data_IF_777553690745
#
_entry.id   IF_777553690745
#
_cell.length_a   1.000
_cell.length_b   1.000
_cell.length_c   1.000
_cell.angle_alpha   90.00
_cell.angle_beta   90.00
_cell.angle_gamma   90.00
#
_symmetry.space_group_name_H-M   'P 1'
#
loop_
_entity.id
_entity.type
_entity.pdbx_description
1 polymer ?
#
# COMPACT_ATOMS: atom_id res chain seq x y z
N UNK A 1 -2.17 2.40 30.98
CA UNK A 1 -1.35 2.33 29.41
C UNK A 1 -2.08 3.21 28.74
N UNK A 2 -1.35 3.78 28.39
CA UNK A 2 -1.34 4.75 27.42
C UNK A 2 -2.43 4.48 26.90
N UNK A 3 -3.74 5.37 25.97
CA UNK A 3 -4.55 5.32 24.92
C UNK A 3 -3.98 4.91 23.44
N UNK A 4 -3.00 5.68 23.03
CA UNK A 4 -1.99 4.96 22.05
C UNK A 4 -1.28 3.98 22.19
N UNK A 5 -0.90 3.44 22.96
CA UNK A 5 -0.27 1.98 23.36
C UNK A 5 -1.29 0.74 23.09
N UNK A 6 -2.66 1.54 23.49
CA UNK A 6 -3.97 0.73 23.56
C UNK A 6 -3.89 0.06 21.78
N UNK A 7 -4.30 1.53 21.12
CA UNK A 7 -4.56 1.44 20.12
C UNK A 7 -3.55 0.86 18.94
N UNK A 8 -2.30 1.13 19.52
CA UNK A 8 -1.60 0.29 18.78
C UNK A 8 -1.13 -1.07 18.55
N UNK A 9 -1.85 -1.85 20.24
CA UNK A 9 -1.87 -3.46 19.94
C UNK A 9 -2.99 -4.02 19.31
N UNK A 10 -4.42 -2.93 19.31
CA UNK A 10 -5.43 -3.49 18.81
C UNK A 10 -5.48 -3.12 17.26
N UNK A 11 -4.50 -2.41 16.35
CA UNK A 11 -4.42 -2.63 14.98
C UNK A 11 -3.21 -3.83 14.60
N UNK A 12 -2.28 -4.38 15.72
CA UNK A 12 -1.26 -5.13 15.83
C UNK A 12 -2.37 -6.74 15.33
N UNK A 13 -3.19 -6.56 16.66
CA UNK A 13 -3.89 -8.12 16.49
C UNK A 13 -4.75 -8.13 15.44
N UNK A 14 -6.00 -6.98 15.11
CA UNK A 14 -6.32 -6.96 13.67
C UNK A 14 -5.56 -6.93 12.52
N UNK A 15 -4.46 -6.65 12.47
CA UNK A 15 -3.48 -6.76 11.47
C UNK A 15 -3.30 -8.30 11.10
N UNK A 16 -2.84 -9.33 12.42
CA UNK A 16 -2.34 -10.80 12.36
C UNK A 16 -3.97 -11.62 12.22
N UNK A 17 -5.29 -11.25 12.71
CA UNK A 17 -5.84 -12.02 12.46
C UNK A 17 -6.86 -11.58 10.82
N UNK A 18 -6.65 -10.64 10.32
CA UNK A 18 -6.75 -10.75 8.97
C UNK A 18 -6.45 -11.07 8.31
N UNK A 19 -4.49 -10.75 8.52
CA UNK A 19 -3.73 -11.51 7.87
C UNK A 19 -3.98 -13.02 7.71
N UNK A 20 -4.28 -13.55 8.65
CA UNK A 20 -4.25 -15.14 8.67
C UNK A 20 -5.74 -15.66 8.47
N UNK A 21 -6.85 -14.42 8.17
CA UNK A 21 -8.13 -14.98 7.92
C UNK A 21 -8.63 -13.91 7.51
N UNK A 22 -8.45 -13.44 6.23
CA UNK A 22 -8.92 -12.14 5.24
C UNK A 22 -10.52 -11.92 5.03
N UNK A 23 -11.28 -13.14 5.55
CA UNK A 23 -12.97 -13.07 5.74
C UNK A 23 -13.14 -11.73 6.92
N UNK A 24 -12.58 -11.87 7.93
CA UNK A 24 -12.37 -11.54 9.38
C UNK A 24 -12.39 -10.07 9.10
N UNK A 25 -11.87 -9.32 7.78
CA UNK A 25 -11.80 -7.73 7.22
C UNK A 25 -13.30 -7.32 7.38
N UNK A 26 -14.17 -7.70 6.90
CA UNK A 26 -15.65 -7.80 6.63
C UNK A 26 -16.24 -7.25 7.91
N UNK A 27 -15.89 -7.79 8.99
CA UNK A 27 -16.21 -7.19 10.85
C UNK A 27 -15.18 -5.96 10.62
N UNK A 28 -14.40 -5.81 10.54
CA UNK A 28 -13.50 -4.55 10.76
C UNK A 28 -13.61 -3.24 9.64
N UNK A 29 -13.91 -3.46 8.68
CA UNK A 29 -13.56 -2.02 7.41
C UNK A 29 -14.59 -0.86 8.08
N UNK A 30 -15.47 -1.46 8.55
CA UNK A 30 -16.45 -0.11 8.45
C UNK A 30 -15.83 0.55 9.50
N UNK A 31 -15.37 0.24 10.77
CA UNK A 31 -14.36 0.98 12.07
C UNK A 31 -13.55 1.47 11.75
N UNK A 32 -12.22 0.71 10.31
CA UNK A 32 -11.57 1.27 9.85
C UNK A 32 -11.59 2.56 8.91
N UNK A 33 -12.64 2.63 8.32
CA UNK A 33 -13.44 3.18 7.33
C UNK A 33 -13.48 4.78 8.44
N UNK A 34 -14.13 4.80 9.14
CA UNK A 34 -14.84 5.25 10.03
C UNK A 34 -13.63 5.99 10.80
N UNK A 35 -12.72 5.02 11.30
CA UNK A 35 -11.25 5.94 11.79
C UNK A 35 -10.45 6.91 11.20
N UNK A 36 -10.14 6.59 9.82
CA UNK A 36 -9.65 6.67 8.81
C UNK A 36 -10.40 8.53 8.19
N UNK A 37 -11.45 8.57 8.07
CA UNK A 37 -12.45 9.84 7.86
C UNK A 37 -12.15 10.63 8.94
N UNK A 38 -12.19 10.08 9.95
CA UNK A 38 -12.39 10.84 11.40
C UNK A 38 -10.73 11.73 11.43
N UNK A 39 -9.43 10.96 11.00
CA UNK A 39 -8.34 11.64 10.98
C UNK A 39 -8.12 12.39 9.77
N UNK A 40 -8.82 12.25 8.72
CA UNK A 40 -8.04 12.35 7.25
C UNK A 40 -7.61 13.89 7.13
N UNK A 41 -8.46 15.01 7.99
CA UNK A 41 -8.52 16.38 7.91
C UNK A 41 -6.75 16.68 8.64
N UNK A 42 -6.26 15.88 9.48
CA UNK A 42 -4.96 15.91 10.32
C UNK A 42 -3.99 15.14 10.08
N UNK A 43 -4.32 14.39 9.07
CA UNK A 43 -3.40 13.16 8.33
C UNK A 43 -1.96 13.72 8.26
N UNK A 44 -1.70 14.46 7.78
CA UNK A 44 -0.63 15.33 7.03
C UNK A 44 0.20 15.93 8.04
N UNK A 45 -0.60 16.47 9.31
CA UNK A 45 0.36 17.12 10.10
C UNK A 45 0.48 15.67 11.15
N UNK A 46 0.17 14.34 11.02
CA UNK A 46 0.39 13.50 11.99
C UNK A 46 1.66 12.90 11.28
N UNK A 47 2.03 12.55 9.83
CA UNK A 47 3.06 12.32 9.38
C UNK A 47 4.41 12.75 9.50
N UNK A 48 5.04 11.56 9.70
CA UNK A 48 6.79 11.27 9.94
C UNK A 48 7.37 12.29 8.97
N UNK A 49 8.66 13.27 8.54
CA UNK A 49 9.60 13.70 7.50
C UNK A 49 9.77 12.21 6.78
N UNK A 50 10.47 11.19 7.91
CA UNK A 50 10.42 10.20 6.33
C UNK A 50 9.31 9.13 6.26
N UNK A 51 8.75 9.18 6.25
CA UNK A 51 7.28 8.98 6.05
C UNK A 51 7.40 7.45 4.78
N UNK A 52 7.81 8.41 3.40
CA UNK A 52 7.90 7.98 2.39
C UNK A 52 9.42 7.02 2.12
N UNK A 53 10.50 7.48 2.63
CA UNK A 53 12.01 7.04 2.64
C UNK A 53 12.27 5.12 1.82
N UNK A 54 11.09 4.53 2.89
CA UNK A 54 11.45 3.28 2.73
C UNK A 54 10.85 2.97 1.04
N UNK A 55 9.79 3.19 0.73
CA UNK A 55 8.92 3.46 -0.29
C UNK A 55 9.49 3.63 -1.49
N UNK A 56 10.06 5.07 -1.42
CA UNK A 56 11.43 6.12 -2.70
C UNK A 56 12.52 4.53 -2.50
N UNK A 57 13.25 4.34 -1.74
CA UNK A 57 14.03 2.89 -1.81
C UNK A 57 13.95 2.35 -2.79
N UNK A 58 12.72 1.15 -2.47
CA UNK A 58 12.37 0.34 -3.37
C UNK A 58 11.77 0.71 -4.73
N UNK A 59 11.07 1.89 -4.63
CA UNK A 59 11.45 2.42 -6.00
C UNK A 59 12.43 2.17 -6.95
N UNK A 60 13.61 2.28 -6.59
CA UNK A 60 14.62 2.21 -7.69
C UNK A 60 14.74 1.26 -7.91
N UNK A 61 14.72 0.24 -6.69
CA UNK A 61 14.59 -1.42 -7.93
C UNK A 61 13.48 -1.92 -8.87
N UNK A 62 12.38 -0.76 -9.18
CA UNK A 62 11.70 -1.13 -10.12
C UNK A 62 12.19 -1.35 -11.41
N UNK A 63 12.06 -2.42 -11.87
CA UNK A 63 12.90 -2.95 -13.23
C UNK A 63 11.42 -3.83 -13.66
N UNK A 64 10.96 -3.62 -15.49
CA UNK A 64 10.72 -2.06 -16.28
C UNK A 64 10.44 -1.23 -15.25
N UNK A 65 10.29 -0.08 -15.69
CA UNK A 65 9.12 1.24 -15.05
C UNK A 65 7.83 0.87 -15.40
N UNK A 66 7.08 0.83 -14.82
CA UNK A 66 5.71 0.61 -14.86
C UNK A 66 4.74 1.47 -15.67
N UNK A 67 3.61 0.96 -16.50
CA UNK A 67 2.94 2.27 -16.72
C UNK A 67 1.62 2.17 -16.32
N UNK A 68 0.97 1.07 -15.41
CA UNK A 68 -0.29 1.28 -14.92
C UNK A 68 0.36 0.41 -13.48
N UNK A 69 0.25 1.65 -12.69
CA UNK A 69 0.49 1.15 -10.93
C UNK A 69 -0.51 1.85 -10.23
N UNK A 70 -1.01 0.88 -9.03
CA UNK A 70 -2.27 1.00 -8.17
C UNK A 70 -1.28 1.28 -6.62
N UNK A 71 -1.75 2.04 -5.86
CA UNK A 71 -1.25 2.78 -4.83
C UNK A 71 -2.46 2.28 -3.49
N UNK A 72 -2.04 1.29 -3.28
CA UNK A 72 -3.58 0.29 -1.91
C UNK A 72 -3.27 1.28 -1.00
N UNK A 73 -4.17 1.55 -0.19
CA UNK A 73 -4.43 2.39 1.17
C UNK A 73 -3.60 3.79 1.35
N UNK A 74 -3.49 4.68 -0.27
CA UNK A 74 -3.41 5.47 -1.01
C UNK A 74 -3.09 7.03 0.37
N UNK A 75 -4.43 7.26 1.19
CA UNK A 75 -4.77 7.76 2.26
C UNK A 75 -4.75 9.48 1.40
N UNK A 76 -3.61 10.28 1.79
CA UNK A 76 -4.14 11.63 1.67
C UNK A 76 -3.25 11.61 0.36
N UNK A 77 -2.39 10.40 -0.67
CA UNK A 77 -2.51 10.19 -1.81
C UNK A 77 -0.78 10.79 -2.32
N UNK A 78 0.41 10.55 -0.50
CA UNK A 78 1.22 11.33 -1.03
C UNK A 78 2.38 10.17 -1.84
N UNK A 79 2.22 8.44 -1.34
CA UNK A 79 3.03 7.85 -1.99
C UNK A 79 2.30 7.48 -3.71
N UNK A 80 1.14 7.83 -4.08
CA UNK A 80 0.62 8.09 -5.22
C UNK A 80 1.58 9.47 -6.47
N UNK A 81 1.86 10.71 -5.47
CA UNK A 81 2.36 11.56 -6.18
C UNK A 81 4.09 11.41 -6.10
N UNK A 82 4.66 10.37 -5.30
CA UNK A 82 5.71 10.29 -5.35
C UNK A 82 6.25 9.38 -6.31
N UNK A 83 5.37 8.19 -6.71
CA UNK A 83 4.95 7.23 -7.72
C UNK A 83 5.28 8.11 -9.25
N UNK A 84 3.89 8.82 -9.08
CA UNK A 84 4.22 9.75 -10.75
C UNK A 84 5.21 10.25 -10.51
N UNK A 85 5.63 10.96 -9.93
CA UNK A 85 6.95 12.01 -9.92
C UNK A 85 7.94 11.15 -10.48
N UNK A 86 8.32 9.73 -10.03
CA UNK A 86 9.18 8.41 -10.14
C UNK A 86 9.01 8.10 -11.27
N UNK A 87 8.08 8.08 -12.02
CA UNK A 87 7.39 7.36 -13.44
C UNK A 87 6.95 8.18 -13.97
N UNK A 88 7.60 9.15 -14.62
CA UNK A 88 6.57 9.88 -15.97
C UNK A 88 5.79 9.82 -16.45
N UNK A 89 5.69 8.23 -17.37
CA UNK A 89 5.26 7.82 -18.15
C UNK A 89 3.83 6.93 -17.16
N UNK A 90 3.64 7.00 -16.37
CA UNK A 90 2.80 5.72 -15.54
C UNK A 90 1.81 6.22 -15.44
N UNK A 91 0.42 5.83 -15.66
CA UNK A 91 -0.84 6.19 -14.82
C UNK A 91 -0.90 5.07 -13.60
N UNK A 92 -1.30 6.52 -12.29
CA UNK A 92 -1.39 5.70 -10.83
C UNK A 92 -2.58 6.11 -10.79
N UNK A 93 -3.15 4.88 -10.21
CA UNK A 93 -4.29 4.88 -9.92
C UNK A 93 -4.08 4.87 -8.10
N UNK A 94 -4.41 6.18 -7.63
CA UNK A 94 -4.42 5.73 -5.98
C UNK A 94 -6.01 5.30 -5.32
N UNK A 95 -5.59 4.13 -4.68
CA UNK A 95 -7.04 3.56 -4.07
C UNK A 95 -7.32 3.33 -2.48
N UNK A 96 -8.12 3.78 -1.94
CA UNK A 96 -8.92 3.69 -0.59
C UNK A 96 -9.98 3.52 0.00
N UNK A 97 -10.20 3.23 1.25
CA UNK A 97 -11.62 2.95 1.58
C UNK A 97 -12.00 4.02 2.39
N UNK A 98 -11.41 5.34 2.83
CA UNK A 98 -11.99 6.02 3.03
C UNK A 98 -12.11 7.73 1.92
N UNK A 99 -13.45 7.84 1.80
CA UNK A 99 -13.82 8.66 0.82
C UNK A 99 -13.00 9.99 1.47
N UNK A 100 -12.70 10.04 2.95
CA UNK A 100 -12.24 11.54 3.06
C UNK A 100 -10.95 11.56 3.09
N UNK A 101 -9.76 10.52 3.02
CA UNK A 101 -9.02 10.56 2.51
C UNK A 101 -8.40 10.68 1.25
N UNK A 102 -9.46 10.12 0.51
CA UNK A 102 -9.59 10.53 -0.99
C UNK A 102 -9.88 11.80 -1.51
N UNK A 103 -10.53 12.75 -0.38
CA UNK A 103 -10.70 14.17 -0.87
C UNK A 103 -9.64 14.55 -0.43
N UNK A 104 -8.67 14.55 0.61
CA UNK A 104 -8.02 15.35 1.09
C UNK A 104 -6.19 15.04 -0.29
N UNK A 105 -6.48 13.49 -0.48
CA UNK A 105 -5.78 13.96 -1.73
C UNK A 105 -6.25 14.17 -3.38
N UNK A 106 -7.26 14.47 -3.49
CA UNK A 106 -7.69 15.42 -4.54
C UNK A 106 -7.37 16.64 -4.39
N UNK A 107 -7.68 17.07 -3.39
CA UNK A 107 -6.75 18.75 -2.82
C UNK A 107 -5.17 18.91 -3.12
N UNK A 108 -4.48 17.92 -2.50
CA UNK A 108 -3.12 18.20 -2.28
C UNK A 108 -2.59 17.70 -3.73
N UNK A 109 -2.90 17.18 -4.96
CA UNK A 109 -2.88 16.90 -6.52
C UNK A 109 -2.43 17.89 -7.00
N UNK A 110 -0.82 18.05 -7.12
CA UNK A 110 -0.57 19.07 -8.02
C UNK A 110 -0.92 18.96 -9.47
N UNK A 111 -1.27 19.90 -10.49
CA UNK A 111 -2.00 20.47 -11.42
C UNK A 111 -1.31 19.40 -12.79
N UNK A 112 -0.32 19.30 -12.85
CA UNK A 112 0.56 18.83 -13.37
C UNK A 112 0.79 17.10 -13.38
N UNK A 113 0.40 16.27 -12.35
CA UNK A 113 0.00 15.05 -12.17
C UNK A 113 -1.25 14.91 -12.46
N UNK A 114 -2.46 15.90 -12.47
CA UNK A 114 -3.87 15.76 -13.11
C UNK A 114 -4.65 14.95 -13.98
N UNK A 115 -3.52 14.64 -14.84
CA UNK A 115 -3.52 13.81 -15.87
C UNK A 115 -3.03 12.82 -15.89
N UNK A 116 -2.39 11.78 -15.22
CA UNK A 116 -1.78 10.95 -14.56
C UNK A 116 -2.20 10.08 -13.22
N UNK A 117 -2.64 10.82 -12.20
CA UNK A 117 -3.08 11.07 -10.70
C UNK A 117 -4.33 10.74 -10.36
N UNK A 118 -5.03 9.71 -10.59
CA UNK A 118 -6.82 9.29 -9.85
C UNK A 118 -6.49 8.38 -8.97
N UNK A 119 -7.94 9.72 -8.44
CA UNK A 119 -8.03 8.63 -6.55
C UNK A 119 -9.20 8.12 -6.79
N UNK A 120 -9.81 6.46 -6.09
CA UNK A 120 -10.95 5.72 -6.50
C UNK A 120 -10.72 5.28 -5.20
N UNK A 121 -12.22 5.05 -4.77
CA UNK A 121 -12.70 4.69 -3.64
C UNK A 121 -12.26 2.49 -3.75
N UNK A 122 -12.33 2.10 -3.03
CA UNK A 122 -12.12 1.06 -3.16
C UNK A 122 -11.68 0.21 -1.85
N UNK A 123 -12.28 -1.01 -2.14
CA UNK A 123 -11.93 -1.85 -0.47
C UNK A 123 -10.89 -3.01 -1.12
N UNK A 124 -9.42 -3.27 -0.77
CA UNK A 124 -8.43 -3.84 -0.87
C UNK A 124 -8.85 -5.05 -0.49
N UNK A 125 -9.98 -5.82 -0.36
CA UNK A 125 -10.32 -6.64 -0.09
C UNK A 125 -11.12 -7.90 -1.31
N UNK A 126 -11.45 -6.88 -1.96
CA UNK A 126 -12.24 -7.08 -3.20
C UNK A 126 -12.24 -5.80 -4.35
N UNK A 127 -11.15 -5.97 -4.88
CA UNK A 127 -10.99 -4.33 -5.53
C UNK A 127 -11.65 -4.71 -7.36
N UNK A 128 -12.17 -3.42 -7.62
CA UNK A 128 -12.66 -3.24 -8.80
C UNK A 128 -11.61 -3.27 -10.30
N UNK A 129 -10.87 -4.32 -10.36
CA UNK A 129 -10.16 -4.42 -11.15
C UNK A 129 -9.96 -5.66 -11.96
N UNK A 130 -10.23 -5.63 -12.78
CA UNK A 130 -9.60 -7.12 -13.68
C UNK A 130 -8.14 -7.64 -13.13
N UNK A 131 -8.07 -8.69 -13.55
CA UNK A 131 -6.88 -9.53 -13.69
C UNK A 131 -5.20 -9.06 -14.23
N UNK A 132 -4.27 -8.68 -13.62
CA UNK A 132 -3.33 -8.76 -13.99
C UNK A 132 -3.16 -6.92 -15.08
N UNK A 133 -4.11 -5.98 -14.34
CA UNK A 133 -4.54 -4.75 -14.25
C UNK A 133 -3.07 -3.90 -14.16
N UNK A 134 -2.46 -4.13 -13.43
CA UNK A 134 -1.44 -3.48 -13.23
C UNK A 134 0.41 -4.40 -13.21
N UNK A 135 1.06 -2.97 -13.43
CA UNK A 135 2.86 -3.31 -13.50
C UNK A 135 3.13 -3.36 -12.21
N UNK A 136 2.84 -2.55 -11.43
CA UNK A 136 3.37 -2.55 -10.08
C UNK A 136 1.99 -1.95 -9.21
N UNK A 137 2.06 -2.77 -7.96
CA UNK A 137 1.39 -2.42 -6.84
C UNK A 137 2.02 -2.29 -5.86
N UNK A 138 1.37 -0.75 -5.49
CA UNK A 138 2.53 -0.26 -3.95
C UNK A 138 1.61 -0.49 -3.11
N UNK A 139 1.51 -0.73 -1.48
CA UNK A 139 0.82 -1.40 -0.96
C UNK A 139 2.00 -0.50 0.60
N UNK A 140 1.44 0.43 0.88
CA UNK A 140 2.28 1.36 2.26
C UNK A 140 1.34 1.57 3.29
N UNK A 141 2.21 0.94 4.66
CA UNK A 141 1.54 0.96 6.09
C UNK A 141 0.08 0.60 6.04
N UNK A 142 -0.34 -0.78 5.54
CA UNK A 142 -1.45 -1.64 5.27
C UNK A 142 -1.75 -2.41 5.30
N UNK A 143 -2.83 -3.21 5.11
CA UNK A 143 -3.16 -4.60 5.72
C UNK A 143 -3.17 -5.38 4.14
N UNK A 144 -2.14 -6.07 4.24
CA UNK A 144 -2.38 -6.92 3.00
C UNK A 144 -3.33 -7.75 2.57
N UNK A 145 -3.85 -7.75 1.66
CA UNK A 145 -4.90 -8.75 0.99
C UNK A 145 -4.51 -9.01 -0.40
N UNK A 146 -3.04 -10.24 -0.12
CA UNK A 146 -2.58 -10.94 -0.70
C UNK A 146 -2.85 -11.56 -1.81
N UNK A 147 -4.16 -12.09 -2.04
CA UNK A 147 -5.17 -12.72 -2.93
C UNK A 147 -5.28 -11.97 -4.17
N UNK A 148 -6.44 -10.70 -3.61
CA UNK A 148 -5.90 -9.52 -4.70
C UNK A 148 -5.62 -8.65 -5.35
N UNK A 149 -4.05 -8.92 -3.90
CA UNK A 149 -2.58 -8.18 -5.02
C UNK A 149 -2.26 -8.83 -5.85
N UNK A 150 -2.31 -9.97 -5.84
CA UNK A 150 -2.00 -11.01 -6.69
C UNK A 150 -2.48 -11.34 -7.87
N UNK A 151 -4.18 -11.01 -7.78
CA UNK A 151 -4.56 -11.60 -9.01
C UNK A 151 -4.68 -9.86 -9.98
N UNK A 152 -4.41 -8.58 -9.04
CA UNK A 152 -4.50 -7.58 -9.95
C UNK A 152 -3.27 -7.47 -10.47
N UNK A 153 -1.74 -7.76 -9.95
CA UNK A 153 -0.36 -7.57 -10.53
C UNK A 153 -0.36 -8.63 -11.64
N UNK A 154 0.17 -7.56 -13.20
CA UNK A 154 0.67 -8.39 -14.20
C UNK A 154 1.17 -9.51 -14.28
N UNK A 155 1.65 -10.27 -14.90
CA UNK A 155 2.39 -11.57 -14.86
C UNK A 155 3.41 -10.38 -15.60
N UNK A 156 4.54 -10.86 -14.90
CA UNK A 156 5.80 -10.15 -15.24
C UNK A 156 6.21 -8.77 -14.08
N UNK A 157 4.79 -8.25 -13.63
CA UNK A 157 4.85 -6.86 -12.99
C UNK A 157 5.08 -7.17 -11.32
N UNK A 158 5.51 -6.26 -10.90
CA UNK A 158 6.29 -6.39 -9.27
C UNK A 158 4.98 -5.75 -8.02
N UNK A 159 5.36 -6.31 -7.02
CA UNK A 159 4.64 -5.74 -5.72
C UNK A 159 5.64 -5.23 -4.68
N UNK A 160 5.04 -4.11 -4.26
CA UNK A 160 6.03 -3.54 -3.19
C UNK A 160 5.29 -3.33 -2.03
N UNK A 161 5.82 -3.95 -0.69
CA UNK A 161 5.24 -3.89 0.65
C UNK A 161 6.40 -2.62 1.45
N UNK A 162 6.01 -1.45 1.86
CA UNK A 162 6.95 -0.71 2.41
C UNK A 162 5.82 -0.75 4.06
N UNK A 163 6.89 0.11 5.51
CA UNK A 163 6.97 -0.13 6.61
C UNK A 163 7.18 1.37 6.91
N UNK A 164 6.45 2.47 7.03
CA UNK A 164 8.15 3.53 7.89
C UNK A 164 8.52 3.09 9.18
N UNK A 165 7.58 2.50 10.16
CA UNK A 165 8.32 2.50 11.10
C UNK A 165 9.18 1.05 11.22
N UNK A 166 8.86 0.33 10.39
CA UNK A 166 9.95 -1.31 10.34
C UNK A 166 9.22 -2.03 11.33
N UNK A 167 9.35 -2.56 12.02
CA UNK A 167 8.49 -3.39 13.02
C UNK A 167 7.83 -2.85 13.77
N UNK A 168 8.46 -1.65 14.30
CA UNK A 168 7.43 -0.26 15.47
C UNK A 168 6.07 -0.11 14.77
N UNK A 169 5.94 -0.09 13.10
CA UNK A 169 4.26 -0.08 12.41
C UNK A 169 3.21 -0.86 13.04
N UNK A 170 2.12 -0.65 13.96
CA UNK A 170 0.97 -1.19 13.81
C UNK A 170 1.06 -2.29 13.51
N UNK A 171 0.62 -2.16 11.69
CA UNK A 171 0.37 -3.13 10.53
C UNK A 171 1.53 -3.80 9.66
N UNK A 172 2.52 -4.09 10.70
CA UNK A 172 3.73 -4.49 10.39
C UNK A 172 3.67 -6.33 10.25
N UNK A 173 4.08 -6.41 9.05
CA UNK A 173 3.88 -7.93 8.45
C UNK A 173 5.24 -7.96 8.19
N UNK A 174 5.76 -9.07 8.53
CA UNK A 174 7.52 -9.62 8.64
C UNK A 174 8.31 -9.87 7.21
N UNK A 175 8.95 -9.57 6.51
CA UNK A 175 10.07 -9.74 5.29
C UNK A 175 9.47 -11.49 4.79
N UNK A 176 9.92 -12.21 6.10
CA UNK A 176 10.17 -13.27 5.97
C UNK A 176 8.34 -14.03 5.63
N UNK A 177 7.30 -13.45 6.44
CA UNK A 177 5.74 -14.14 6.00
C UNK A 177 5.42 -13.65 4.83
N UNK A 178 5.75 -12.00 4.52
CA UNK A 178 5.48 -11.08 2.96
C UNK A 178 5.93 -12.36 1.86
N UNK A 179 7.24 -13.02 1.68
CA UNK A 179 7.90 -13.75 1.06
C UNK A 179 7.30 -15.06 1.12
N UNK A 180 6.85 -15.56 2.06
CA UNK A 180 5.79 -16.80 2.21
C UNK A 180 4.14 -16.54 1.34
N UNK A 181 4.14 -15.87 1.74
CA UNK A 181 2.56 -15.55 1.07
C UNK A 181 2.46 -15.06 -0.20
N UNK A 182 3.91 -14.40 -1.10
CA UNK A 182 4.01 -14.24 -2.18
C UNK A 182 4.36 -15.04 -3.23
N UNK A 183 5.39 -16.31 -2.67
CA UNK A 183 5.62 -16.92 -3.25
C UNK A 183 4.74 -18.64 -3.63
N UNK A 184 3.75 -18.39 -2.61
CA UNK A 184 2.43 -19.24 -2.60
C UNK A 184 1.46 -18.97 -3.93
N UNK A 185 2.16 -17.61 -4.15
CA UNK A 185 1.06 -16.25 -5.60
C UNK A 185 1.87 -16.57 -6.79
N UNK A 186 3.12 -17.07 -7.08
CA UNK A 186 4.00 -16.86 -7.77
C UNK A 186 4.78 -15.90 -8.28
N UNK A 187 5.07 -14.83 -6.53
CA UNK A 187 6.34 -13.99 -7.01
C UNK A 187 7.71 -14.61 -6.89
N UNK A 188 8.40 -13.74 -7.00
CA UNK A 188 9.82 -14.44 -6.99
C UNK A 188 10.77 -12.86 -6.96
N UNK A 189 11.82 -13.50 -7.15
CA UNK A 189 13.18 -11.60 -7.06
C UNK A 189 13.09 -11.14 -6.00
N UNK A 190 12.72 -11.50 -4.94
CA UNK A 190 12.53 -10.94 -3.56
C UNK A 190 14.10 -9.85 -3.70
N UNK A 191 13.73 -8.56 -3.41
CA UNK A 191 14.46 -7.34 -2.44
C UNK A 191 14.08 -6.69 -1.52
N UNK A 192 14.74 -6.43 -0.49
CA UNK A 192 15.09 -5.66 0.56
C UNK A 192 15.34 -4.63 0.41
N UNK A 193 14.76 -3.24 1.21
CA UNK A 193 14.97 -2.05 0.97
C UNK A 193 15.11 -1.78 2.82
N UNK A 194 15.96 -0.99 3.07
CA UNK A 194 15.74 0.34 4.36
C UNK A 194 16.37 1.40 4.45
N UNK A 195 15.40 2.28 4.70
CA UNK A 195 16.03 4.06 4.58
C UNK A 195 14.76 4.49 5.81
N UNK A 196 15.91 5.03 6.15
CA UNK A 196 15.14 5.86 7.54
C UNK A 196 14.73 4.62 8.35
N UNK A 197 13.56 4.29 9.06
CA UNK A 197 13.30 3.74 10.45
C UNK A 197 12.72 2.70 9.66
N UNK A 198 12.06 2.54 8.36
CA UNK A 198 11.57 2.09 7.51
C UNK A 198 12.21 0.58 6.84
N UNK A 199 11.65 -0.62 6.41
CA UNK A 199 11.61 -1.59 5.67
C UNK A 199 10.55 -1.27 4.64
N UNK A 200 11.29 -2.16 3.13
CA UNK A 200 10.44 -1.99 2.18
C UNK A 200 10.60 -3.43 1.85
N UNK A 201 9.95 -4.51 0.89
CA UNK A 201 9.93 -5.58 0.34
C UNK A 201 9.35 -5.22 -1.12
N UNK A 202 10.48 -5.62 -2.10
CA UNK A 202 10.01 -5.65 -3.56
C UNK A 202 9.72 -7.04 -4.16
N UNK A 203 8.91 -7.52 -4.82
CA UNK A 203 8.64 -8.52 -5.35
C UNK A 203 8.38 -8.39 -6.24
N UNK A 204 8.38 -9.50 -7.48
CA UNK A 204 8.23 -9.79 -9.20
C UNK A 204 7.16 -10.78 -9.13
N UNK A 205 6.12 -10.85 -10.00
CA UNK A 205 5.20 -11.54 -10.53
C UNK A 205 5.99 -12.76 -11.50
N UNK A 206 6.11 -14.17 -11.44
CA UNK A 206 6.73 -14.82 -12.85
C UNK A 206 5.56 -14.22 -14.20
N UNK A 207 6.57 -14.45 -14.91
CA UNK A 207 6.20 -14.15 -16.18
C UNK A 207 5.38 -15.02 -16.83
N UNK A 208 5.73 -16.27 -16.36
CA UNK A 208 5.20 -17.81 -17.03
C UNK A 208 5.33 -18.47 -15.98
N UNK A 209 4.06 -19.80 -15.96
CA UNK A 209 3.58 -20.66 -15.08
C UNK A 209 4.12 -22.07 -16.14
#
# INVERSE_FOLDING_TARGET
MNLATIGRKLARLTTNAVVSRPWLWRLFRRVTRWQFDAVAPRWETMRLPDTLAPLEAALQGVEPAPRRVLDLGTGTGAAARAIAERFPEAEVVGADLSPRMLGEARRALPQELASRVRYEEADASALPYEDGTFDLVTHQNMIPFFDEVARVVARGGSVLFAFTGGAGTPIYVPPERLREELKRRGFMDFAEFRAGRGNALLARKAARV
#
